data_IF_857127739067
#
_entry.id   IF_857127739067
#
_cell.length_a   1.000
_cell.length_b   1.000
_cell.length_c   1.000
_cell.angle_alpha   90.00
_cell.angle_beta   90.00
_cell.angle_gamma   90.00
#
_symmetry.space_group_name_H-M   'P 1'
#
loop_
_entity.id
_entity.type
_entity.pdbx_description
1 polymer ?
#
# COMPACT_ATOMS: atom_id res chain seq x y z
N UNK A 1 -11.63 -3.26 -3.76
CA UNK A 1 -11.04 -2.51 -4.36
C UNK A 1 -10.04 -1.12 -3.98
N UNK A 2 -10.24 -0.47 -3.22
CA UNK A 2 -10.05 0.66 -2.27
C UNK A 2 -8.91 0.28 -1.58
N UNK A 3 -8.93 -0.60 -0.79
CA UNK A 3 -7.42 -1.37 0.10
C UNK A 3 -6.73 -2.18 -1.13
N UNK A 4 -7.01 -2.56 -1.83
CA UNK A 4 -6.11 -3.30 -3.35
C UNK A 4 -5.51 -2.44 -3.77
N UNK A 5 -5.86 -0.88 -3.93
CA UNK A 5 -5.25 -0.03 -4.77
C UNK A 5 -4.09 0.91 -3.40
N UNK A 6 -4.82 0.97 -2.37
CA UNK A 6 -4.10 1.73 -1.42
C UNK A 6 -2.66 0.43 -1.07
N UNK A 7 -2.98 -0.80 -1.12
CA UNK A 7 -2.03 -1.89 -0.80
C UNK A 7 -0.76 -1.76 -2.06
N UNK A 8 -1.15 -2.15 -3.24
CA UNK A 8 -0.35 -1.89 -4.02
C UNK A 8 0.75 -0.29 -4.54
N UNK A 9 -0.15 0.31 -3.94
CA UNK A 9 0.47 1.61 -3.73
C UNK A 9 1.64 1.88 -2.74
N UNK A 10 1.08 1.86 -1.91
CA UNK A 10 2.18 1.05 -0.20
C UNK A 10 3.35 -0.01 -1.47
N UNK A 11 3.29 -1.06 -1.51
CA UNK A 11 4.34 -1.74 -1.89
C UNK A 11 5.06 -1.15 -3.22
N UNK A 12 4.89 -0.24 -4.09
CA UNK A 12 5.53 0.42 -5.29
C UNK A 12 6.18 1.29 -4.47
N UNK A 13 5.77 2.30 -3.68
CA UNK A 13 6.49 3.31 -3.34
C UNK A 13 7.74 2.81 -2.00
N UNK A 14 7.37 1.66 -1.18
CA UNK A 14 8.76 0.76 -0.63
C UNK A 14 9.60 0.29 -1.39
N UNK A 15 9.19 -0.21 -2.78
CA UNK A 15 10.49 -0.48 -3.46
C UNK A 15 11.12 0.63 -4.16
N UNK A 16 10.79 1.61 -4.74
CA UNK A 16 10.88 2.50 -5.31
C UNK A 16 12.04 3.35 -4.05
N UNK A 17 11.78 3.68 -2.59
CA UNK A 17 12.59 3.96 -2.05
C UNK A 17 14.13 2.72 -1.75
N UNK A 18 13.30 1.57 -1.87
CA UNK A 18 14.92 0.99 -1.99
C UNK A 18 15.76 0.88 -2.78
N UNK A 19 14.76 0.88 -3.84
CA UNK A 19 15.23 1.14 -5.44
C UNK A 19 16.43 2.20 -5.62
N UNK A 20 16.15 3.49 -5.19
CA UNK A 20 16.68 4.92 -5.33
C UNK A 20 17.50 4.48 -4.33
N UNK A 21 17.87 3.92 -2.81
CA UNK A 21 18.78 3.64 -2.33
C UNK A 21 19.73 3.14 -2.46
N UNK A 22 19.80 1.70 -3.34
CA UNK A 22 20.33 0.74 -4.02
C UNK A 22 21.32 1.53 -5.16
N UNK A 23 20.53 2.18 -5.71
CA UNK A 23 21.34 2.84 -7.28
C UNK A 23 22.52 4.41 -6.82
N UNK A 24 22.01 4.55 -5.61
CA UNK A 24 22.78 5.53 -4.97
C UNK A 24 24.22 5.13 -4.34
N UNK A 25 23.84 4.04 -3.16
CA UNK A 25 24.79 3.48 -2.53
C UNK A 25 26.00 2.43 -4.12
N UNK A 26 25.53 2.44 -5.00
CA UNK A 26 26.17 1.29 -6.25
C UNK A 26 26.66 -0.11 -5.62
N UNK A 27 25.40 -0.29 -4.94
CA UNK A 27 25.30 -1.62 -4.56
C UNK A 27 23.94 -2.27 -4.96
N UNK A 28 23.82 -3.61 -5.56
CA UNK A 28 23.01 -4.87 -6.73
C UNK A 28 22.32 -5.04 -5.63
N UNK A 29 20.66 -5.00 -6.35
CA UNK A 29 19.49 -5.56 -6.00
C UNK A 29 19.65 -7.08 -5.54
N UNK A 30 19.56 -7.09 -3.94
CA UNK A 30 19.56 -8.83 -3.66
C UNK A 30 18.41 -9.21 -3.31
N UNK A 31 17.99 -10.21 -3.89
CA UNK A 31 16.57 -11.01 -4.14
C UNK A 31 16.17 -11.15 -2.05
N UNK A 32 17.05 -11.42 -1.87
CA UNK A 32 16.65 -11.65 -0.11
C UNK A 32 16.34 -10.32 0.30
N UNK A 33 16.88 -9.23 0.37
CA UNK A 33 16.79 -7.60 0.29
C UNK A 33 15.58 -7.43 0.17
N UNK A 34 14.82 -7.72 -1.27
CA UNK A 34 14.09 -7.59 -1.92
C UNK A 34 12.93 -8.44 -1.11
N UNK A 35 12.99 -9.22 -0.97
CA UNK A 35 11.65 -10.01 0.20
C UNK A 35 11.79 -10.05 1.26
N UNK A 36 12.54 -9.72 2.30
CA UNK A 36 12.58 -8.65 3.87
C UNK A 36 11.91 -7.31 3.50
N UNK A 37 12.02 -6.22 2.66
CA UNK A 37 11.21 -5.20 2.36
C UNK A 37 10.04 -5.31 2.28
N UNK A 38 9.72 -6.60 0.99
CA UNK A 38 8.31 -6.77 0.88
C UNK A 38 7.51 -7.53 1.88
N UNK A 39 8.34 -8.03 2.87
CA UNK A 39 7.44 -8.58 4.29
C UNK A 39 7.22 -7.36 5.43
N UNK A 40 8.14 -6.78 5.22
CA UNK A 40 7.54 -5.58 5.89
C UNK A 40 6.84 -4.79 5.58
N UNK A 41 6.63 -4.22 4.01
CA UNK A 41 5.58 -3.37 3.38
C UNK A 41 4.69 -4.48 3.69
N UNK A 42 4.25 -5.98 3.50
CA UNK A 42 3.10 -6.77 3.74
C UNK A 42 2.92 -6.28 5.28
N UNK A 43 3.41 -6.51 6.27
CA UNK A 43 3.14 -6.17 7.95
C UNK A 43 2.72 -4.72 8.54
N UNK A 44 3.33 -3.54 7.31
CA UNK A 44 3.17 -2.41 7.60
C UNK A 44 1.50 -2.05 7.11
N UNK A 45 1.30 -2.29 5.66
CA UNK A 45 0.54 -2.22 5.36
C UNK A 45 -1.43 -3.16 6.03
N UNK A 46 -0.56 -4.05 6.09
CA UNK A 46 -1.93 -5.23 6.98
C UNK A 46 -2.77 -4.64 8.07
N UNK A 47 -1.31 -3.54 9.00
CA UNK A 47 -1.71 -3.06 10.41
C UNK A 47 -2.20 -1.83 10.10
N UNK A 48 -1.48 -1.29 9.44
CA UNK A 48 -2.47 -0.23 8.61
C UNK A 48 -4.13 0.19 8.72
N UNK A 49 -3.86 -0.81 7.24
CA UNK A 49 -5.71 -0.71 7.02
C UNK A 49 -6.59 -1.52 8.02
N UNK A 50 -5.84 -2.56 8.97
CA UNK A 50 -6.86 -3.08 9.98
C UNK A 50 -7.22 -2.22 10.74
N UNK A 51 -5.81 -1.38 10.90
CA UNK A 51 -6.68 -0.25 12.39
C UNK A 51 -7.51 0.57 11.68
N UNK A 52 -7.21 1.19 10.40
CA UNK A 52 -8.15 2.19 9.61
C UNK A 52 -9.69 1.48 9.23
N UNK A 53 -9.68 0.51 9.15
CA UNK A 53 -11.28 -0.31 8.42
C UNK A 53 -11.73 -0.70 10.05
N UNK A 54 -11.27 -1.54 10.54
CA UNK A 54 -11.62 -1.73 12.19
C UNK A 54 -11.78 -0.59 12.60
N UNK A 55 -11.35 0.89 12.84
CA UNK A 55 -11.74 1.75 13.58
C UNK A 55 -13.17 2.89 12.78
N UNK A 56 -13.26 2.54 11.23
CA UNK A 56 -14.03 2.98 11.00
C UNK A 56 -15.39 1.95 11.27
N UNK A 57 -15.11 0.98 11.00
CA UNK A 57 -16.62 -0.17 11.31
C UNK A 57 -16.84 0.41 12.89
N UNK A 58 -16.16 0.00 13.66
CA UNK A 58 -16.61 -0.07 14.71
C UNK A 58 -17.21 1.57 15.48
N UNK A 59 -16.98 2.88 14.79
CA UNK A 59 -17.45 3.76 14.74
C UNK A 59 -18.73 4.09 13.86
N UNK A 60 -19.04 3.34 13.07
CA UNK A 60 -20.68 3.31 12.43
C UNK A 60 -21.34 2.00 13.76
N UNK A 61 -20.86 1.04 14.03
CA UNK A 61 -21.46 0.36 14.56
C UNK A 61 -22.35 1.61 15.89
N UNK A 62 -21.21 2.04 16.22
CA UNK A 62 -21.79 3.33 18.06
C UNK A 62 -22.52 3.92 17.51
N UNK A 63 -22.40 4.64 16.04
CA UNK A 63 -23.51 5.61 15.62
C UNK A 63 -24.77 4.99 15.33
N UNK A 64 -24.90 3.89 15.02
CA UNK A 64 -26.24 3.06 14.60
C UNK A 64 -26.74 2.98 16.19
N UNK A 65 -26.09 2.21 17.38
CA UNK A 65 -26.67 2.00 18.82
C UNK A 65 -27.11 3.40 19.15
N UNK A 66 -26.78 4.57 19.36
CA UNK A 66 -26.89 5.88 19.46
C UNK A 66 -28.16 6.09 18.70
N UNK A 67 -28.51 5.89 17.44
CA UNK A 67 -29.46 6.13 16.36
C UNK A 67 -30.79 4.95 17.06
N UNK A 68 -30.74 3.83 17.41
CA UNK A 68 -31.78 2.74 18.13
C UNK A 68 -31.69 3.47 19.32
N UNK A 69 -31.20 4.66 19.76
CA UNK A 69 -31.32 4.71 21.52
C UNK A 69 -31.35 3.76 22.42
N UNK A 70 -30.22 2.76 22.31
CA UNK A 70 -29.74 2.00 23.18
C UNK A 70 -29.20 2.67 24.75
N UNK A 71 -29.62 2.00 25.64
CA UNK A 71 -29.36 2.79 27.16
C UNK A 71 -27.72 2.50 27.31
N UNK A 72 -27.13 1.56 26.46
CA UNK A 72 -25.85 0.84 27.12
C UNK A 72 -24.71 1.08 25.58
N UNK A 73 -23.60 1.77 25.73
CA UNK A 73 -22.85 1.66 24.52
C UNK A 73 -22.33 0.69 24.26
N UNK A 74 -21.89 -0.06 23.15
CA UNK A 74 -21.23 -1.30 22.98
C UNK A 74 -21.73 -2.64 23.18
N UNK A 75 -23.09 -2.85 23.15
CA UNK A 75 -24.11 -3.95 22.86
C UNK A 75 -23.91 -4.38 21.97
N UNK A 76 -24.13 -3.90 20.49
CA UNK A 76 -23.82 -3.85 19.24
C UNK A 76 -22.34 -4.88 18.96
N UNK A 77 -21.23 -4.62 19.44
CA UNK A 77 -19.88 -4.86 19.35
C UNK A 77 -20.00 -6.49 20.10
N UNK A 78 -20.78 -6.58 21.24
CA UNK A 78 -20.68 -7.80 21.75
C UNK A 78 -21.42 -8.90 21.20
N UNK A 79 -22.10 -8.78 20.13
CA UNK A 79 -23.17 -9.41 18.90
C UNK A 79 -22.15 -9.55 17.79
N UNK A 80 -23.01 -10.77 17.33
CA UNK A 80 -22.58 -11.13 15.94
C UNK A 80 -22.32 -10.59 14.89
N UNK A 81 -22.68 -9.59 14.93
CA UNK A 81 -22.11 -8.05 13.91
C UNK A 81 -21.07 -7.40 14.58
N UNK A 82 -20.65 -7.41 16.07
CA UNK A 82 -19.37 -6.93 16.71
C UNK A 82 -18.19 -7.99 15.66
N UNK A 83 -18.77 -9.08 15.46
CA UNK A 83 -17.63 -10.16 15.20
C UNK A 83 -17.17 -10.06 13.54
N UNK A 84 -18.93 -9.72 13.00
CA UNK A 84 -18.39 -9.65 11.32
C UNK A 84 -17.47 -8.52 11.35
N UNK A 85 -17.55 -7.36 11.77
CA UNK A 85 -16.90 -6.20 11.79
C UNK A 85 -15.44 -6.63 11.91
N UNK A 86 -15.07 -7.32 12.99
CA UNK A 86 -13.68 -7.76 13.16
C UNK A 86 -13.05 -8.92 11.83
N UNK A 87 -14.05 -9.73 11.35
CA UNK A 87 -13.69 -10.86 10.34
C UNK A 87 -13.31 -9.91 9.38
N UNK A 88 -14.57 -8.66 8.50
CA UNK A 88 -14.62 -7.90 7.46
C UNK A 88 -12.99 -7.09 7.56
N UNK A 89 -12.63 -6.59 8.46
CA UNK A 89 -11.52 -5.78 8.88
C UNK A 89 -10.07 -6.65 8.53
N UNK A 90 -10.17 -7.61 9.01
CA UNK A 90 -9.22 -8.43 8.75
C UNK A 90 -9.07 -9.23 7.73
N UNK A 91 -10.38 -9.40 6.64
CA UNK A 91 -10.01 -9.63 5.22
C UNK A 91 -9.56 -8.26 4.73
N UNK A 92 -10.33 -7.24 4.66
CA UNK A 92 -9.66 -5.99 4.16
C UNK A 92 -8.00 -5.74 4.12
N UNK A 93 -7.97 -5.73 5.43
CA UNK A 93 -6.41 -5.70 5.90
C UNK A 93 -5.62 -6.78 4.85
N UNK A 94 -6.14 -8.23 5.13
CA UNK A 94 -4.76 -9.13 3.95
C UNK A 94 -5.15 -9.01 2.92
N UNK A 95 -6.09 -8.72 2.18
CA UNK A 95 -6.10 -8.16 1.03
C UNK A 95 -5.22 -7.45 0.54
N UNK A 96 -5.23 -5.82 1.46
CA UNK A 96 -4.24 -4.87 1.46
C UNK A 96 -3.18 -5.15 1.30
N UNK A 97 -2.25 -6.23 2.36
CA UNK A 97 -1.08 -6.87 2.91
C UNK A 97 -0.85 -7.74 1.75
N UNK A 98 -1.36 -8.65 1.05
CA UNK A 98 -1.17 -9.53 0.15
C UNK A 98 -0.75 -8.61 -1.41
N UNK A 99 -1.28 -7.37 -1.56
CA UNK A 99 -1.74 -6.38 -2.67
C UNK A 99 -0.13 -5.44 -2.35
N UNK A 100 0.51 -5.04 -1.10
CA UNK A 100 1.59 -4.18 -0.75
C UNK A 100 2.82 -5.27 -0.98
N UNK A 101 2.79 -6.34 -0.60
CA UNK A 101 3.66 -7.68 -1.16
C UNK A 101 3.97 -7.70 -2.74
N UNK A 102 2.89 -8.22 -3.87
CA UNK A 102 2.93 -7.95 -4.95
C UNK A 102 3.44 -6.87 -5.54
N UNK A 103 2.83 -5.65 -4.63
CA UNK A 103 3.35 -4.00 -5.77
C UNK A 103 5.32 -3.96 -5.38
N UNK A 104 5.33 -3.94 -3.99
CA UNK A 104 7.13 -4.27 -3.65
C UNK A 104 7.46 -5.15 -4.48
N UNK A 105 7.06 -6.58 -4.48
CA UNK A 105 7.50 -7.61 -5.51
C UNK A 105 8.05 -7.75 -6.61
N UNK A 106 7.09 -6.98 -7.38
CA UNK A 106 6.94 -6.98 -8.99
C UNK A 106 8.57 -5.90 -8.94
N UNK A 107 8.43 -5.06 -8.67
CA UNK A 107 9.86 -3.94 -9.26
C UNK A 107 11.13 -4.81 -9.27
N UNK A 108 11.05 -4.88 -7.71
CA UNK A 108 12.18 -5.49 -7.07
C UNK A 108 12.66 -6.58 -7.72
N UNK A 109 12.16 -7.92 -8.55
CA UNK A 109 12.33 -8.66 -9.04
C UNK A 109 12.89 -8.55 -10.47
N UNK A 110 11.96 -7.72 -11.32
CA UNK A 110 12.42 -7.17 -12.35
C UNK A 110 13.88 -6.39 -12.15
N UNK A 111 14.29 -5.61 -11.24
CA UNK A 111 15.55 -5.13 -11.07
C UNK A 111 16.64 -6.01 -10.75
N UNK A 112 16.27 -7.55 -9.99
CA UNK A 112 16.93 -8.32 -9.63
C UNK A 112 17.42 -9.07 -10.97
N UNK A 113 16.35 -9.14 -11.72
CA UNK A 113 16.62 -9.78 -13.45
C UNK A 113 17.70 -9.45 -13.96
N UNK A 114 17.42 -8.09 -14.10
CA UNK A 114 18.12 -7.36 -14.86
C UNK A 114 19.65 -6.25 -14.15
N UNK A 115 20.74 -7.07 -13.18
CA UNK A 115 21.38 -6.76 -12.82
C UNK A 115 22.35 -5.57 -13.35
N UNK A 116 22.37 -5.32 -14.51
CA UNK A 116 23.82 -4.95 -15.48
C UNK A 116 23.11 -3.40 -15.79
N UNK A 117 21.57 -3.02 -15.11
CA UNK A 117 21.08 -1.70 -15.16
C UNK A 117 20.36 -1.18 -13.85
N UNK A 118 20.95 -0.78 -13.45
CA UNK A 118 20.90 -0.39 -11.82
C UNK A 118 19.51 0.60 -11.58
N UNK A 119 19.00 1.48 -12.87
CA UNK A 119 17.77 1.79 -12.83
C UNK A 119 16.51 0.94 -12.84
N UNK A 120 16.66 -0.09 -13.92
CA UNK A 120 15.43 -0.87 -13.86
C UNK A 120 14.46 -0.98 -13.45
N UNK A 121 14.64 -1.47 -11.51
CA UNK A 121 14.17 -1.59 -10.81
C UNK A 121 13.11 -0.25 -10.31
N UNK A 122 13.97 0.91 -10.61
CA UNK A 122 13.06 1.97 -10.55
C UNK A 122 12.16 2.45 -11.21
N UNK A 123 12.77 2.49 -13.12
CA UNK A 123 12.27 2.72 -13.51
C UNK A 123 10.76 2.17 -13.85
N UNK A 124 10.76 0.68 -13.23
CA UNK A 124 10.02 -0.13 -13.13
C UNK A 124 8.79 0.30 -11.90
N UNK A 125 9.61 0.61 -11.11
CA UNK A 125 8.36 1.63 -9.72
C UNK A 125 7.96 2.51 -10.60
N UNK A 126 8.32 3.12 -10.88
CA UNK A 126 7.63 4.51 -11.57
C UNK A 126 6.46 3.97 -12.58
N UNK A 127 7.19 3.27 -13.33
CA UNK A 127 6.09 2.46 -14.63
C UNK A 127 4.55 2.39 -13.58
N UNK A 128 5.01 1.06 -12.71
CA UNK A 128 3.79 0.80 -12.06
C UNK A 128 2.69 1.37 -11.35
N UNK A 129 3.11 2.69 -10.75
CA UNK A 129 2.87 3.71 -10.22
C UNK A 129 2.02 4.52 -11.23
N UNK A 130 2.26 4.77 -12.52
CA UNK A 130 1.46 5.05 -13.71
C UNK A 130 0.90 4.66 -13.89
N UNK A 131 0.86 3.12 -14.12
CA UNK A 131 0.05 2.08 -14.52
C UNK A 131 -1.38 2.01 -13.72
N UNK A 132 -0.73 1.87 -12.31
CA UNK A 132 -1.73 1.94 -11.21
C UNK A 132 -2.88 3.21 -11.18
N UNK A 133 -2.32 4.63 -11.73
CA UNK A 133 -3.13 5.78 -11.78
C UNK A 133 -3.90 5.29 -13.09
N UNK A 134 -3.35 5.12 -13.73
CA UNK A 134 -4.56 4.43 -15.12
C UNK A 134 -5.48 3.81 -14.29
N UNK A 135 -5.34 2.46 -13.73
CA UNK A 135 -6.50 1.63 -13.70
C UNK A 135 -7.51 2.77 -12.41
N UNK A 136 -6.81 3.40 -11.91
CA UNK A 136 -7.71 4.03 -10.72
C UNK A 136 -8.93 5.00 -11.30
N UNK A 137 -8.06 6.11 -12.49
CA UNK A 137 -8.85 6.79 -13.14
C UNK A 137 -9.64 6.40 -13.76
N UNK A 138 -9.81 4.63 -14.25
CA UNK A 138 -11.02 4.17 -14.88
C UNK A 138 -11.89 3.82 -13.91
N UNK A 139 -11.61 3.49 -12.45
CA UNK A 139 -12.68 2.81 -11.95
C UNK A 139 -13.31 4.25 -11.19
N UNK A 140 -12.44 5.32 -10.75
CA UNK A 140 -13.17 6.73 -10.24
C UNK A 140 -13.49 7.56 -11.51
N UNK A 141 -13.52 6.93 -12.31
CA UNK A 141 -14.40 8.01 -13.41
C UNK A 141 -13.47 9.44 -14.27
N UNK A 142 -12.20 9.21 -13.73
CA UNK A 142 -11.12 10.42 -13.53
C UNK A 142 -10.38 10.58 -14.95
N UNK A 143 -9.53 11.48 -15.29
CA UNK A 143 -8.87 11.60 -16.70
C UNK A 143 -7.44 11.11 -16.25
N UNK A 144 -7.73 10.14 -17.04
CA UNK A 144 -6.03 8.70 -17.16
C UNK A 144 -4.96 9.71 -16.79
N UNK A 145 -4.90 10.42 -17.66
CA UNK A 145 -3.35 11.55 -17.80
C UNK A 145 -3.52 12.44 -16.41
N UNK A 146 -4.37 12.72 -15.74
CA UNK A 146 -3.98 13.73 -14.40
C UNK A 146 -3.93 12.27 -13.20
N UNK A 147 -4.49 11.33 -13.13
CA UNK A 147 -3.95 10.64 -12.01
C UNK A 147 -2.71 9.80 -12.38
N UNK A 148 -2.18 9.10 -13.77
CA UNK A 148 -0.69 8.59 -13.88
C UNK A 148 0.08 9.65 -13.21
N UNK A 149 -0.15 10.79 -13.95
CA UNK A 149 1.00 12.02 -13.48
C UNK A 149 1.09 12.04 -11.86
N UNK A 150 -0.39 12.21 -11.28
CA UNK A 150 -0.19 12.17 -10.00
C UNK A 150 0.66 11.68 -9.11
N UNK A 151 0.33 10.37 -9.48
CA UNK A 151 1.24 8.93 -9.15
C UNK A 151 2.30 9.08 -8.84
N UNK A 152 2.56 8.95 -10.63
CA UNK A 152 4.14 9.49 -11.15
C UNK A 152 4.86 10.50 -10.26
N UNK A 153 4.37 11.89 -9.85
CA UNK A 153 4.85 12.81 -9.68
C UNK A 153 5.21 12.56 -7.71
N UNK A 154 4.25 11.85 -7.57
CA UNK A 154 4.20 11.63 -6.11
C UNK A 154 5.18 10.59 -5.31
N UNK A 155 5.40 9.45 -6.76
CA UNK A 155 6.44 9.03 -6.47
C UNK A 155 7.76 9.08 -6.54
N UNK A 156 8.09 10.50 -7.77
CA UNK A 156 9.25 11.61 -7.75
C UNK A 156 9.76 12.00 -6.51
N UNK A 157 8.50 12.46 -5.72
CA UNK A 157 9.10 13.53 -4.14
C UNK A 157 9.19 12.74 -3.14
N UNK A 158 8.31 11.07 -2.88
CA UNK A 158 9.09 10.42 -2.31
C UNK A 158 9.89 9.65 -2.31
N UNK A 159 10.88 9.68 -3.90
CA UNK A 159 12.21 9.34 -4.06
C UNK A 159 13.14 10.69 -3.62
N UNK A 160 12.78 11.63 -3.95
CA UNK A 160 13.78 12.48 -3.62
C UNK A 160 13.82 12.85 -2.12
N UNK A 161 12.92 13.01 -1.59
CA UNK A 161 12.65 12.80 0.28
C UNK A 161 13.67 11.46 0.82
N UNK A 162 13.45 10.54 0.33
CA UNK A 162 13.97 9.11 0.78
C UNK A 162 15.85 9.49 0.53
N UNK A 163 16.10 9.98 -1.14
CA UNK A 163 17.28 10.30 -1.37
C UNK A 163 18.20 11.21 -0.31
N UNK A 164 17.18 12.47 0.29
CA UNK A 164 17.80 13.47 0.92
C UNK A 164 17.84 13.68 2.24
N UNK A 165 16.89 12.52 2.81
CA UNK A 165 16.83 12.26 4.20
C UNK A 165 17.57 10.97 4.54
N UNK A 166 18.68 10.17 3.79
CA UNK A 166 19.86 9.30 4.09
C UNK A 166 19.45 8.14 4.05
N UNK A 167 18.05 7.67 4.23
CA UNK A 167 17.65 6.62 4.78
C UNK A 167 17.60 5.23 5.23
N UNK A 168 18.99 5.12 4.64
CA UNK A 168 19.62 3.52 5.00
C UNK A 168 20.95 3.29 4.80
#
# INVERSE_FOLDING_TARGET
MFATALGVSDGILNALILASATVLRGVGLNLGLGARVGVVALCSALLTVFVAEYTQYRSELMRAERQLLFTRSGRLAATSLGRAVLRDAVTVAAVAGAASFAGAALPLVIGALVPSARWTALLASVAALGGLGVLLAVHVGGRRSLWAVGLVISGVIVTVIGVEVDLV
#
